data_IF_360086961613
#
_entry.id   IF_360086961613
#
_cell.length_a   1.000
_cell.length_b   1.000
_cell.length_c   1.000
_cell.angle_alpha   90.00
_cell.angle_beta   90.00
_cell.angle_gamma   90.00
#
_symmetry.space_group_name_H-M   'P 1'
#
loop_
_entity.id
_entity.type
_entity.pdbx_description
1 polymer ?
#
# COMPACT_ATOMS: atom_id res chain seq x y z
N UNK A 1 3.01 1.74 5.89
CA UNK A 1 1.50 2.65 6.01
C UNK A 1 0.48 2.37 7.00
N UNK A 2 -0.05 1.11 6.83
CA UNK A 2 -1.27 0.63 7.66
C UNK A 2 -1.32 0.55 9.07
N UNK A 3 0.15 0.45 9.48
CA UNK A 3 0.22 0.35 11.15
C UNK A 3 0.35 2.22 11.55
N UNK A 4 0.27 2.64 10.81
CA UNK A 4 0.11 4.16 11.03
C UNK A 4 -1.25 4.26 10.95
N UNK A 5 -2.04 4.47 10.36
CA UNK A 5 -3.14 4.40 10.29
C UNK A 5 -3.95 3.99 11.34
N UNK A 6 -3.73 3.06 11.73
CA UNK A 6 -4.48 1.76 12.72
C UNK A 6 -4.06 2.62 13.81
N UNK A 7 -2.92 3.19 13.89
CA UNK A 7 -2.78 3.83 15.45
C UNK A 7 -3.68 5.50 15.39
N UNK A 8 -4.21 5.52 13.94
CA UNK A 8 -4.64 6.81 14.14
C UNK A 8 -6.05 6.91 14.46
N UNK A 9 -6.99 5.55 13.84
CA UNK A 9 -7.98 4.99 14.22
C UNK A 9 -8.59 4.71 15.68
N UNK A 10 -7.65 4.21 15.59
CA UNK A 10 -7.81 3.35 17.02
C UNK A 10 -7.97 4.89 18.30
N UNK A 11 -6.72 5.52 18.51
CA UNK A 11 -7.19 7.03 19.37
C UNK A 11 -8.06 7.51 19.04
N UNK A 12 -8.65 7.82 17.33
CA UNK A 12 -10.01 8.22 17.55
C UNK A 12 -10.70 7.72 17.88
N UNK A 13 -11.23 6.21 17.74
CA UNK A 13 -12.38 5.56 18.06
C UNK A 13 -12.00 4.35 19.00
N UNK A 14 -11.29 4.16 20.06
CA UNK A 14 -10.66 3.25 21.04
C UNK A 14 -11.39 2.21 21.22
N UNK A 15 -13.12 1.99 20.78
CA UNK A 15 -13.66 1.22 21.32
C UNK A 15 -13.80 0.06 19.73
N UNK A 16 -13.51 0.62 18.61
CA UNK A 16 -13.86 0.12 17.31
C UNK A 16 -12.90 -1.37 17.28
N UNK A 17 -13.40 -2.39 16.81
CA UNK A 17 -12.78 -3.40 16.56
C UNK A 17 -12.13 -3.31 14.92
N UNK A 18 -11.38 -3.97 14.37
CA UNK A 18 -10.46 -3.64 13.41
C UNK A 18 -10.66 -4.80 12.79
N UNK A 19 -11.49 -5.25 11.76
CA UNK A 19 -10.69 -6.47 10.33
C UNK A 19 -9.98 -5.81 9.59
N UNK A 20 -8.83 -6.67 9.37
CA UNK A 20 -7.43 -6.20 8.47
C UNK A 20 -7.39 -7.66 7.82
N UNK A 21 -7.56 -7.00 6.30
CA UNK A 21 -7.30 -8.34 5.11
C UNK A 21 -5.86 -7.87 4.48
N UNK A 22 -5.15 -8.60 4.20
CA UNK A 22 -3.84 -8.21 3.52
C UNK A 22 -4.06 -9.15 2.20
N UNK A 23 -4.27 -8.40 0.48
CA UNK A 23 -4.33 -9.54 -0.55
C UNK A 23 -3.45 -8.74 -1.55
N UNK A 24 -3.30 -8.91 -2.50
CA UNK A 24 -2.64 -8.46 -4.02
C UNK A 24 -3.39 -7.62 -4.47
N UNK A 25 -2.83 -6.23 -4.57
CA UNK A 25 -4.12 -5.06 -5.57
C UNK A 25 -5.31 -5.86 -6.34
N UNK A 26 -4.63 -6.14 -7.38
CA UNK A 26 -5.69 -7.41 -7.97
C UNK A 26 -6.99 -7.73 -7.44
N UNK A 27 -6.77 -7.76 -6.44
CA UNK A 27 -8.47 -8.47 -5.99
C UNK A 27 -8.70 -7.48 -4.86
N UNK A 28 -8.30 -6.28 -4.76
CA UNK A 28 -8.75 -5.62 -3.47
C UNK A 28 -9.48 -4.58 -3.91
N UNK A 29 -9.95 -4.28 -5.35
CA UNK A 29 -10.77 -3.78 -5.74
C UNK A 29 -12.53 -4.30 -5.81
N UNK A 30 -12.46 -5.48 -6.07
CA UNK A 30 -13.70 -6.40 -5.99
C UNK A 30 -13.77 -6.31 -5.27
N UNK A 31 -13.06 -6.85 -3.69
CA UNK A 31 -13.79 -6.84 -2.46
C UNK A 31 -14.12 -5.31 -1.74
N UNK A 32 -13.60 -4.24 -2.44
CA UNK A 32 -14.41 -2.96 -2.35
C UNK A 32 -15.77 -3.05 -2.85
N UNK A 33 -15.94 -3.25 -4.15
CA UNK A 33 -17.29 -3.49 -4.93
C UNK A 33 -18.15 -4.60 -4.42
N UNK A 34 -18.00 -5.48 -3.73
CA UNK A 34 -18.51 -6.80 -3.05
C UNK A 34 -18.85 -6.15 -1.40
N UNK A 35 -18.51 -5.15 -1.39
CA UNK A 35 -18.81 -4.64 -0.16
C UNK A 35 -17.85 -6.13 1.60
N UNK A 36 -17.21 -6.69 0.98
CA UNK A 36 -16.07 -7.20 1.50
C UNK A 36 -15.52 -6.68 2.58
N UNK A 37 -15.35 -5.46 2.33
CA UNK A 37 -14.42 -4.54 3.09
C UNK A 37 -14.89 -3.00 2.95
N UNK A 38 -14.60 -2.49 3.60
CA UNK A 38 -15.32 -0.79 3.93
C UNK A 38 -14.06 -0.06 3.17
N UNK A 39 -12.64 -0.09 3.24
CA UNK A 39 -11.95 0.98 3.54
C UNK A 39 -10.47 -0.28 2.70
N UNK A 40 -10.07 0.44 1.62
CA UNK A 40 -8.81 0.03 1.12
C UNK A 40 -7.97 0.74 1.07
N UNK A 41 -6.46 0.38 1.60
CA UNK A 41 -5.21 1.12 1.66
C UNK A 41 -4.75 0.73 0.15
N UNK A 42 -4.15 1.32 -0.58
CA UNK A 42 -3.31 0.95 -1.69
C UNK A 42 -2.43 2.16 -2.26
N UNK A 43 -1.34 1.47 -2.93
CA UNK A 43 -0.42 2.76 -3.76
C UNK A 43 -0.77 2.86 -5.04
N UNK A 44 -2.09 2.04 -5.57
CA UNK A 44 -2.70 2.44 -6.64
C UNK A 44 -3.71 3.09 -6.52
N UNK A 45 -3.41 4.41 -7.19
CA UNK A 45 -5.35 4.94 -7.44
C UNK A 45 -6.05 4.33 -8.39
N UNK A 46 -7.30 3.79 -8.07
CA UNK A 46 -8.49 3.41 -8.39
C UNK A 46 -9.20 5.01 -8.83
N UNK A 47 -9.55 4.90 -10.38
CA UNK A 47 -10.39 5.76 -10.75
C UNK A 47 -12.00 5.58 -10.50
N UNK A 48 -12.08 4.79 -10.03
CA UNK A 48 -13.60 3.99 -9.67
C UNK A 48 -14.46 4.61 -8.96
N UNK A 49 -12.87 4.83 -7.21
CA UNK A 49 -13.57 5.05 -6.12
C UNK A 49 -12.87 6.98 -6.09
N UNK A 50 -13.80 6.95 -4.69
CA UNK A 50 -13.28 7.86 -3.68
C UNK A 50 -12.10 7.88 -3.16
N UNK A 51 -11.31 8.61 -3.02
CA UNK A 51 -9.57 8.05 -2.66
C UNK A 51 -9.15 9.35 -1.63
N UNK A 52 -8.43 9.26 -0.51
CA UNK A 52 -7.56 10.13 -0.16
C UNK A 52 -6.23 9.68 -0.01
N UNK A 53 -5.41 10.68 -0.34
CA UNK A 53 -3.81 10.67 -0.53
C UNK A 53 -3.11 10.51 1.04
N UNK A 54 -3.20 9.69 1.59
CA UNK A 54 -2.53 9.49 3.44
C UNK A 54 -1.24 9.89 2.93
N UNK A 55 -0.11 9.73 2.33
CA UNK A 55 1.39 10.36 1.94
C UNK A 55 2.16 9.97 0.66
N UNK A 56 2.54 10.95 0.30
CA UNK A 56 3.46 10.77 -0.97
C UNK A 56 4.80 10.59 -0.54
N UNK A 57 5.70 9.60 -1.22
CA UNK A 57 6.92 9.19 -1.35
C UNK A 57 7.89 8.52 -2.51
N UNK A 58 9.00 8.90 -2.64
CA UNK A 58 9.60 8.98 -3.67
C UNK A 58 9.87 6.91 -4.03
N UNK A 59 9.84 6.88 -5.39
CA UNK A 59 10.36 5.16 -5.42
C UNK A 59 11.47 5.26 -6.10
N UNK A 60 12.20 4.22 -4.98
CA UNK A 60 13.60 4.39 -5.41
C UNK A 60 14.22 2.87 -5.89
N UNK A 61 15.68 2.79 -6.72
CA UNK A 61 16.07 1.53 -6.83
C UNK A 61 16.76 1.42 -5.46
N UNK A 62 16.58 0.33 -5.17
CA UNK A 62 17.48 -0.23 -3.94
C UNK A 62 18.03 -1.96 -4.78
N UNK A 63 19.32 -2.28 -3.90
CA UNK A 63 20.37 -3.05 -4.31
C UNK A 63 20.65 -3.32 -2.92
N UNK A 64 21.50 -4.44 -2.64
CA UNK A 64 22.54 -4.68 -1.57
C UNK A 64 23.63 -3.48 -1.60
N UNK A 65 23.62 -3.71 -0.15
CA UNK A 65 24.74 -2.91 0.18
C UNK A 65 26.17 -2.69 0.09
N UNK A 66 26.67 -4.09 -0.97
CA UNK A 66 28.07 -4.10 -1.20
C UNK A 66 27.74 -4.50 -2.82
N UNK A 67 26.65 -3.86 -3.67
CA UNK A 67 26.27 -4.64 -5.15
C UNK A 67 26.86 -2.72 -5.65
N UNK A 68 28.12 -3.42 -6.61
CA UNK A 68 28.67 -2.70 -7.60
C UNK A 68 27.89 -2.71 -9.07
N UNK A 69 27.46 -1.05 -9.04
CA UNK A 69 26.84 -1.16 -10.56
C UNK A 69 28.10 -0.93 -11.52
N UNK A 70 27.79 -2.05 -12.85
CA UNK A 70 28.11 -2.21 -13.97
C UNK A 70 27.72 -0.89 -14.58
N UNK A 71 28.49 0.04 -15.12
CA UNK A 71 28.16 0.91 -16.17
C UNK A 71 28.33 0.33 -17.18
N UNK A 72 27.13 0.59 -18.18
CA UNK A 72 27.20 0.19 -19.54
C UNK A 72 26.09 -1.03 -19.74
N UNK A 73 26.38 -1.86 -18.59
CA UNK A 73 26.06 -3.38 -18.48
C UNK A 73 24.09 -3.12 -18.44
N UNK A 74 23.19 -3.69 -18.62
CA UNK A 74 22.01 -3.98 -18.61
C UNK A 74 21.58 -4.42 -16.95
N UNK A 75 20.81 -3.11 -16.55
CA UNK A 75 20.57 -3.20 -15.17
C UNK A 75 20.04 -5.29 -14.81
N UNK A 76 20.58 -6.23 -14.29
CA UNK A 76 19.89 -7.25 -14.24
C UNK A 76 18.65 -7.29 -12.83
N UNK A 77 17.34 -7.11 -13.69
CA UNK A 77 15.67 -7.33 -12.79
C UNK A 77 16.08 -8.67 -12.31
N UNK A 78 15.52 -8.99 -10.62
CA UNK A 78 14.74 -9.95 -10.87
C UNK A 78 13.46 -10.45 -10.58
#
# INVERSE_FOLDING_TARGET
>A
ILPFLLNRVSSVYPKLALDVRVKRNAYMAEMLESQEVDLMVTTHRPSTFKALNLRTSPTHWYCAAEYVLQKGEPIPLV
#
